data_IF_953204275697
#
_entry.id   IF_953204275697
#
_cell.length_a   1.000
_cell.length_b   1.000
_cell.length_c   1.000
_cell.angle_alpha   90.00
_cell.angle_beta   90.00
_cell.angle_gamma   90.00
#
_symmetry.space_group_name_H-M   'P 1'
#
loop_
_entity.id
_entity.type
_entity.pdbx_description
1 polymer ?
#
# COMPACT_ATOMS: atom_id res chain seq x y z
N UNK A 1 -13.08 3.49 9.67
CA UNK A 1 -14.21 4.18 8.32
C UNK A 1 -12.84 4.96 8.53
N UNK A 2 -12.47 5.32 7.36
CA UNK A 2 -11.30 6.77 6.79
C UNK A 2 -12.12 8.15 6.94
N UNK A 3 -11.17 8.99 7.82
CA UNK A 3 -11.43 10.25 8.24
C UNK A 3 -11.33 11.17 7.14
N UNK A 4 -9.58 11.16 6.59
CA UNK A 4 -9.48 11.88 5.33
C UNK A 4 -8.98 11.00 4.77
N UNK A 5 -8.03 11.24 3.56
CA UNK A 5 -7.48 10.69 2.50
C UNK A 5 -6.41 11.93 1.67
N UNK A 6 -5.51 11.37 1.45
CA UNK A 6 -4.05 11.90 1.14
C UNK A 6 -3.80 11.69 -0.35
N UNK A 7 -4.08 11.43 -1.41
CA UNK A 7 -3.54 10.84 -2.60
C UNK A 7 -2.14 11.05 -2.98
N UNK A 8 -1.06 10.68 -3.33
CA UNK A 8 0.47 10.86 -3.92
C UNK A 8 0.06 10.76 -5.54
N UNK A 9 -0.25 12.21 -5.72
CA UNK A 9 0.32 12.20 -7.22
C UNK A 9 1.57 12.00 -8.17
N UNK A 10 1.39 11.41 -8.87
CA UNK A 10 2.37 10.98 -9.52
C UNK A 10 2.39 11.72 -11.07
N UNK A 11 3.39 13.26 -11.28
CA UNK A 11 3.62 13.27 -12.10
C UNK A 11 5.02 13.30 -12.80
N UNK A 12 4.70 13.56 -14.37
CA UNK A 12 5.56 12.78 -15.47
C UNK A 12 6.69 13.75 -15.60
N UNK A 13 6.26 15.16 -14.87
CA UNK A 13 6.88 16.21 -15.89
C UNK A 13 7.34 17.05 -14.69
N UNK A 14 6.96 16.81 -13.51
CA UNK A 14 7.10 17.22 -12.39
C UNK A 14 7.21 16.16 -11.26
N UNK A 15 7.82 16.93 -9.97
CA UNK A 15 7.76 16.52 -8.62
C UNK A 15 6.44 15.85 -8.25
N UNK A 16 6.47 14.67 -7.93
CA UNK A 16 5.38 13.74 -7.25
C UNK A 16 5.01 14.92 -6.01
N UNK A 17 4.02 15.03 -5.19
CA UNK A 17 3.44 15.73 -4.78
C UNK A 17 1.73 14.73 -4.24
N UNK A 18 1.72 15.11 -2.87
CA UNK A 18 1.08 14.58 -1.76
C UNK A 18 -0.36 15.76 -1.98
N UNK A 19 -1.51 15.35 -2.37
CA UNK A 19 -2.68 16.34 -2.10
C UNK A 19 -3.34 16.54 -1.39
N UNK A 20 -3.86 17.12 -0.94
CA UNK A 20 -4.77 17.40 0.22
C UNK A 20 -5.35 18.56 0.25
N UNK A 21 -6.74 18.74 0.72
CA UNK A 21 -7.01 19.90 0.07
C UNK A 21 -7.23 21.01 2.12
N UNK A 22 -8.20 21.81 2.03
CA UNK A 22 -7.80 22.86 3.18
C UNK A 22 -8.48 22.04 4.65
N UNK A 23 -7.87 22.65 5.30
CA UNK A 23 -8.76 21.74 6.90
C UNK A 23 -10.19 21.33 7.14
N UNK A 24 -10.73 22.78 7.09
CA UNK A 24 -12.30 22.78 6.75
C UNK A 24 -12.71 21.68 5.55
N UNK A 25 -12.31 21.31 4.96
CA UNK A 25 -12.56 20.24 4.03
C UNK A 25 -13.22 18.78 4.43
N UNK A 26 -12.49 18.71 5.78
CA UNK A 26 -11.77 17.65 6.08
C UNK A 26 -12.76 17.28 8.22
N UNK A 27 -14.04 17.29 7.14
CA UNK A 27 -15.19 17.57 8.62
C UNK A 27 -14.78 16.61 9.68
N UNK A 28 -14.89 15.05 8.73
CA UNK A 28 -14.82 13.89 10.32
C UNK A 28 -12.94 14.26 11.13
N UNK A 29 -12.13 14.04 10.28
CA UNK A 29 -11.04 14.62 11.20
C UNK A 29 -10.93 15.55 11.63
N UNK A 30 -11.37 16.99 11.44
CA UNK A 30 -11.70 18.03 12.64
C UNK A 30 -12.04 17.93 14.16
N UNK A 31 -12.77 16.70 14.23
CA UNK A 31 -13.61 16.34 15.54
C UNK A 31 -12.28 15.58 16.45
N UNK A 32 -11.05 15.26 15.73
CA UNK A 32 -10.12 14.28 16.20
C UNK A 32 -8.59 15.10 16.52
N UNK A 33 -8.78 16.36 15.45
CA UNK A 33 -6.98 16.99 15.22
C UNK A 33 -7.37 18.27 14.88
N UNK A 34 -6.41 18.57 15.55
CA UNK A 34 -6.53 20.64 15.67
C UNK A 34 -5.65 20.85 14.55
N UNK A 35 -5.78 22.21 13.90
CA UNK A 35 -5.19 22.68 12.68
C UNK A 35 -4.14 22.57 12.59
N UNK A 36 -3.38 23.15 13.77
CA UNK A 36 -1.73 23.03 13.57
C UNK A 36 -1.26 21.86 13.55
N UNK A 37 -1.62 20.85 14.16
CA UNK A 37 -1.20 19.07 14.11
C UNK A 37 -1.19 18.49 12.82
N UNK A 38 -2.74 18.77 12.26
CA UNK A 38 -3.15 18.51 10.62
C UNK A 38 -1.96 19.05 9.73
N UNK A 39 -1.29 20.18 9.55
CA UNK A 39 -0.55 20.84 9.14
C UNK A 39 0.90 20.34 9.42
N UNK A 40 1.14 20.14 10.64
CA UNK A 40 2.36 19.46 10.95
C UNK A 40 2.70 18.41 10.28
N UNK A 41 1.59 17.48 10.50
CA UNK A 41 1.50 16.26 10.12
C UNK A 41 2.03 15.82 8.56
N UNK A 42 1.15 17.06 8.08
CA UNK A 42 0.62 16.58 6.66
C UNK A 42 2.33 17.53 5.69
N UNK A 43 2.75 18.41 6.50
CA UNK A 43 4.32 19.03 5.99
C UNK A 43 5.43 17.77 6.23
N UNK A 44 5.27 17.10 7.30
CA UNK A 44 6.65 15.80 7.98
C UNK A 44 6.13 14.23 6.93
N UNK A 45 4.88 14.63 6.21
CA UNK A 45 4.91 13.37 4.79
C UNK A 45 5.53 14.14 3.80
N UNK A 46 4.93 15.56 3.71
CA UNK A 46 5.39 16.09 2.26
C UNK A 46 6.63 15.94 1.66
N UNK A 47 7.44 16.37 2.88
CA UNK A 47 9.23 16.76 2.75
C UNK A 47 9.56 14.88 2.91
N UNK A 48 9.06 13.72 3.72
CA UNK A 48 9.94 12.69 2.95
C UNK A 48 9.07 12.60 1.96
N UNK A 49 8.34 12.80 1.64
CA UNK A 49 7.55 12.46 -0.01
C UNK A 49 9.08 12.98 -0.78
N UNK A 50 9.00 14.35 -0.69
CA UNK A 50 9.74 15.00 -1.56
C UNK A 50 11.43 14.58 -1.68
N UNK A 51 12.09 14.29 -0.37
CA UNK A 51 13.32 14.06 -0.27
C UNK A 51 13.45 12.21 -0.56
N UNK A 52 12.43 11.41 -0.27
CA UNK A 52 12.72 10.08 -0.64
C UNK A 52 12.34 9.15 -1.96
N UNK A 53 10.84 9.70 -2.03
CA UNK A 53 10.35 9.03 -3.08
C UNK A 53 11.09 9.39 -4.41
N UNK A 54 11.33 8.28 -5.50
CA UNK A 54 11.80 8.16 -6.15
C UNK A 54 11.14 8.45 -7.59
N UNK A 55 11.37 10.37 -7.88
CA UNK A 55 11.06 10.81 -8.74
C UNK A 55 11.56 10.36 -10.55
N UNK A 56 9.71 10.39 -11.07
CA UNK A 56 9.94 9.55 -12.32
C UNK A 56 10.41 10.86 -13.11
N UNK A 57 10.20 12.11 -13.33
CA UNK A 57 10.44 13.54 -14.18
C UNK A 57 11.84 13.06 -14.77
N UNK A 58 12.92 12.82 -13.75
CA UNK A 58 14.13 13.08 -13.99
C UNK A 58 14.09 12.28 -15.28
N UNK A 59 14.01 11.06 -15.24
CA UNK A 59 14.13 9.89 -16.05
C UNK A 59 12.96 10.06 -17.09
N UNK A 60 12.37 10.77 -17.96
CA UNK A 60 11.30 11.04 -18.93
C UNK A 60 12.67 12.84 -19.41
N UNK A 61 13.24 13.71 -18.78
CA UNK A 61 13.82 14.18 -19.35
C UNK A 61 15.04 13.75 -19.61
N UNK A 62 15.88 12.59 -19.57
CA UNK A 62 17.22 12.38 -19.71
C UNK A 62 16.60 11.37 -20.94
N UNK A 63 15.37 11.08 -21.26
CA UNK A 63 14.93 10.32 -22.88
C UNK A 63 14.65 11.04 -23.66
N UNK A 64 14.29 12.47 -23.06
CA UNK A 64 13.86 13.24 -24.43
C UNK A 64 15.02 14.42 -25.19
N UNK A 65 16.10 14.11 -23.72
CA UNK A 65 17.20 15.01 -24.16
C UNK A 65 18.34 14.25 -25.42
N UNK A 66 18.44 12.69 -24.96
CA UNK A 66 18.65 11.92 -26.04
C UNK A 66 17.80 11.65 -27.20
N UNK A 67 16.46 11.93 -27.17
CA UNK A 67 15.77 11.90 -28.17
C UNK A 67 16.32 13.42 -29.37
N UNK A 68 16.47 14.37 -28.56
CA UNK A 68 16.37 15.39 -28.83
C UNK A 68 18.34 15.64 -29.48
N UNK A 69 19.15 14.97 -28.83
CA UNK A 69 20.90 14.40 -29.09
C UNK A 69 20.66 13.80 -30.94
N UNK A 70 19.88 12.79 -30.49
CA UNK A 70 19.70 11.90 -31.94
C UNK A 70 19.48 12.42 -32.74
N UNK A 71 18.63 13.67 -32.60
CA UNK A 71 17.64 14.54 -34.04
C UNK A 71 18.87 15.08 -34.52
N UNK A 72 19.55 15.72 -33.42
CA UNK A 72 20.83 17.02 -33.45
C UNK A 72 21.92 15.98 -34.28
N UNK A 73 22.48 14.77 -34.01
CA UNK A 73 23.42 14.22 -35.11
C UNK A 73 22.87 13.77 -35.76
N UNK A 74 21.95 13.76 -36.03
CA UNK A 74 20.94 13.25 -37.65
C UNK A 74 21.20 14.43 -38.50
N UNK A 75 20.62 15.32 -38.05
CA UNK A 75 20.95 16.64 -38.79
C UNK A 75 22.49 17.03 -38.84
N UNK A 76 23.22 17.62 -37.88
CA UNK A 76 24.64 17.30 -38.36
C UNK A 76 25.55 16.42 -39.50
N UNK A 77 24.63 14.96 -39.60
CA UNK A 77 24.93 14.25 -40.16
C UNK A 77 24.94 14.73 -41.66
N UNK A 78 23.22 15.26 -42.10
CA UNK A 78 22.90 15.41 -43.30
C UNK A 78 24.28 16.70 -44.01
N UNK A 79 24.36 17.57 -42.61
CA UNK A 79 25.25 18.84 -43.17
C UNK A 79 26.40 18.73 -43.20
N UNK A 80 27.27 17.63 -42.52
CA UNK A 80 28.34 17.32 -42.84
C UNK A 80 28.44 16.18 -43.81
N UNK A 81 27.90 15.39 -44.62
CA UNK A 81 27.84 14.95 -46.11
C UNK A 81 27.64 16.21 -46.97
N UNK A 82 26.77 16.87 -46.53
CA UNK A 82 26.79 18.48 -47.93
C UNK A 82 28.25 18.85 -47.76
N UNK A 83 29.03 19.06 -46.61
CA UNK A 83 30.43 20.21 -46.82
C UNK A 83 31.28 19.52 -46.86
N UNK A 84 31.61 17.83 -47.17
CA UNK A 84 32.48 16.73 -47.20
C UNK A 84 33.23 16.72 -45.94
N UNK A 85 33.10 17.41 -44.91
CA UNK A 85 33.56 17.39 -43.68
C UNK A 85 33.40 15.84 -42.96
N UNK A 86 34.58 15.42 -42.13
CA UNK A 86 35.05 14.20 -41.51
C UNK A 86 33.76 13.63 -40.84
N UNK A 87 33.02 12.18 -40.99
CA UNK A 87 31.69 12.13 -40.47
C UNK A 87 32.30 10.99 -39.18
N UNK A 88 33.39 11.65 -38.26
CA UNK A 88 33.58 11.64 -36.76
C UNK A 88 32.79 12.48 -36.09
N UNK A 89 32.51 13.41 -36.14
CA UNK A 89 31.36 14.58 -34.76
C UNK A 89 29.83 13.30 -34.56
N UNK A 90 29.20 12.93 -35.75
CA UNK A 90 28.05 12.84 -35.52
C UNK A 90 27.91 11.11 -34.88
N UNK A 91 29.36 10.65 -34.91
CA UNK A 91 29.58 9.16 -34.22
C UNK A 91 29.66 9.49 -32.87
N UNK A 92 30.86 10.54 -32.26
CA UNK A 92 30.35 11.16 -31.03
C UNK A 92 29.44 11.45 -30.15
N UNK A 93 28.55 12.20 -31.20
CA UNK A 93 27.56 12.57 -30.26
C UNK A 93 26.29 11.57 -30.54
N UNK A 94 26.42 10.40 -31.17
CA UNK A 94 25.51 8.93 -30.90
C UNK A 94 26.03 8.16 -29.59
N UNK A 95 27.23 8.77 -28.82
CA UNK A 95 27.70 7.91 -28.41
C UNK A 95 26.86 8.40 -27.11
N UNK A 96 26.67 9.75 -26.67
CA UNK A 96 26.05 10.41 -25.62
C UNK A 96 24.69 9.38 -25.57
N UNK A 97 23.70 9.40 -26.14
CA UNK A 97 22.15 8.40 -26.40
C UNK A 97 22.21 7.08 -25.41
N UNK A 98 23.81 7.08 -26.15
CA UNK A 98 23.80 5.14 -25.74
C UNK A 98 24.73 5.16 -24.19
N UNK A 99 25.59 6.28 -23.85
CA UNK A 99 25.67 6.41 -22.16
C UNK A 99 24.03 6.76 -21.84
N UNK A 100 23.35 8.10 -21.99
CA UNK A 100 21.93 7.83 -21.43
C UNK A 100 21.51 6.83 -21.32
N UNK A 101 21.24 6.05 -22.38
CA UNK A 101 20.22 4.39 -22.40
C UNK A 101 20.89 3.84 -21.39
N UNK A 102 22.08 3.56 -21.26
CA UNK A 102 22.75 2.42 -20.32
C UNK A 102 22.50 2.81 -18.69
N UNK A 103 22.92 4.27 -18.32
CA UNK A 103 22.10 4.73 -17.32
C UNK A 103 21.03 5.06 -17.02
N UNK A 104 19.86 5.21 -17.89
CA UNK A 104 18.07 5.29 -17.85
C UNK A 104 17.82 3.86 -17.25
N UNK A 105 18.61 3.04 -18.07
CA UNK A 105 18.13 1.42 -18.08
C UNK A 105 18.84 0.78 -16.39
N UNK A 106 19.95 1.34 -15.85
CA UNK A 106 20.35 0.65 -14.75
C UNK A 106 19.40 1.79 -13.67
N UNK A 107 19.20 2.92 -13.85
CA UNK A 107 18.34 3.52 -12.75
C UNK A 107 16.92 2.71 -12.99
N UNK A 108 16.24 2.24 -13.67
CA UNK A 108 14.90 1.99 -14.09
C UNK A 108 15.16 0.44 -13.29
N UNK A 109 16.17 -0.32 -12.96
CA UNK A 109 16.28 -1.58 -12.64
C UNK A 109 16.62 -1.05 -10.92
N UNK A 110 17.16 0.00 -10.43
CA UNK A 110 17.66 0.20 -9.48
C UNK A 110 15.70 1.01 -8.44
N UNK A 111 14.61 1.00 -9.55
CA UNK A 111 13.72 2.31 -9.15
C UNK A 111 12.77 1.32 -8.54
N UNK A 112 12.29 0.14 -8.71
CA UNK A 112 11.83 -1.01 -7.24
C UNK A 112 12.73 -1.25 -5.92
N UNK A 113 13.61 -1.00 -6.10
CA UNK A 113 14.49 -1.64 -4.73
C UNK A 113 14.36 0.15 -4.13
N UNK A 114 14.22 1.18 -4.59
CA UNK A 114 14.25 2.22 -4.19
C UNK A 114 12.82 2.24 -3.52
N UNK A 115 12.08 1.94 -4.32
CA UNK A 115 10.39 2.08 -3.72
C UNK A 115 10.27 1.40 -2.58
N UNK A 116 10.69 0.24 -2.94
CA UNK A 116 10.37 -0.77 -1.65
C UNK A 116 11.26 0.20 -0.42
N UNK A 117 12.45 0.48 -0.66
CA UNK A 117 12.67 1.20 0.89
C UNK A 117 11.92 2.49 1.17
N UNK A 118 11.33 3.30 0.31
CA UNK A 118 10.64 4.52 0.47
C UNK A 118 9.18 3.75 0.94
N UNK A 119 8.80 2.48 0.94
CA UNK A 119 7.62 2.09 1.71
C UNK A 119 8.22 1.98 3.27
N UNK A 120 9.00 1.20 3.53
CA UNK A 120 9.38 1.05 4.41
C UNK A 120 9.49 1.88 5.40
N UNK A 121 10.02 3.05 4.58
CA UNK A 121 10.58 4.25 5.41
C UNK A 121 9.45 4.80 5.84
N UNK A 122 8.39 5.87 4.84
CA UNK A 122 7.13 5.71 5.10
C UNK A 122 6.11 5.05 6.09
N UNK A 123 6.56 3.66 6.13
CA UNK A 123 5.49 3.12 7.36
C UNK A 123 5.87 3.31 8.86
N UNK A 124 8.32 3.33 8.22
CA UNK A 124 8.12 3.62 10.05
C UNK A 124 7.96 5.07 10.33
N UNK A 125 7.57 5.89 9.40
CA UNK A 125 7.14 7.57 9.72
C UNK A 125 5.95 7.38 9.99
N UNK A 126 4.97 7.14 9.43
CA UNK A 126 3.32 6.72 9.53
C UNK A 126 3.11 5.67 11.60
N UNK A 127 4.12 4.49 11.80
CA UNK A 127 4.43 4.41 12.85
C UNK A 127 4.40 5.45 14.12
N UNK A 128 5.71 6.56 13.52
CA UNK A 128 5.92 7.33 14.91
C UNK A 128 4.67 8.36 14.99
N UNK A 129 3.67 9.01 13.36
CA UNK A 129 2.87 9.73 13.69
C UNK A 129 1.74 8.89 14.43
N UNK A 130 1.28 7.74 14.20
CA UNK A 130 0.78 7.25 15.22
C UNK A 130 0.84 6.58 16.69
N UNK A 131 2.13 6.51 17.06
CA UNK A 131 2.62 6.67 18.37
C UNK A 131 2.12 7.67 19.05
N UNK A 132 2.13 9.18 18.45
CA UNK A 132 2.10 10.03 18.78
C UNK A 132 0.66 10.84 19.23
N UNK A 133 -0.17 10.17 18.18
CA UNK A 133 -1.78 10.66 17.60
C UNK A 133 -2.69 9.27 18.53
N UNK A 134 -2.07 8.55 19.17
CA UNK A 134 -2.80 7.11 19.71
C UNK A 134 -3.97 8.05 20.86
N UNK A 135 -3.01 8.74 21.43
CA UNK A 135 -4.49 9.41 22.01
C UNK A 135 -5.51 10.38 21.92
N UNK A 136 -5.66 10.21 20.24
CA UNK A 136 -6.48 11.01 19.57
C UNK A 136 -7.26 9.84 19.11
N UNK A 137 -6.96 8.55 19.07
CA UNK A 137 -7.75 7.63 18.06
C UNK A 137 -7.65 7.63 16.82
N UNK A 138 -6.38 8.37 16.58
CA UNK A 138 -6.43 8.30 15.12
C UNK A 138 -5.08 7.15 14.30
N UNK A 139 -5.43 7.15 13.51
CA UNK A 139 -4.69 5.80 13.02
C UNK A 139 -4.26 6.36 11.69
N UNK A 140 -2.61 6.62 10.75
CA UNK A 140 -2.50 6.47 9.87
C UNK A 140 -1.70 5.20 9.67
N UNK A 141 -2.53 5.20 8.16
CA UNK A 141 -2.32 4.06 7.27
C UNK A 141 -1.89 4.78 6.01
N UNK A 142 -0.84 3.97 4.86
CA UNK A 142 -1.15 3.80 3.66
C UNK A 142 -1.69 2.77 2.89
N UNK A 143 -2.37 2.67 1.66
CA UNK A 143 -2.76 2.05 0.93
C UNK A 143 -2.72 2.12 -0.39
N UNK A 144 -2.99 1.47 -1.44
CA UNK A 144 -3.35 1.39 -2.36
C UNK A 144 -4.56 1.96 -3.03
N UNK A 145 -4.72 2.69 -3.73
CA UNK A 145 -6.08 3.01 -4.81
C UNK A 145 -6.89 1.69 -4.82
N UNK A 146 -8.25 1.94 -4.78
CA UNK A 146 -9.28 1.05 -4.84
C UNK A 146 -10.26 1.91 -5.54
N UNK A 147 -11.62 0.71 -6.29
CA UNK A 147 -12.42 0.80 -7.10
C UNK A 147 -12.92 1.56 -6.50
N UNK A 148 -13.34 1.71 -5.28
CA UNK A 148 -14.13 2.38 -4.61
C UNK A 148 -13.84 3.65 -3.74
N UNK A 149 -12.95 4.48 -4.11
CA UNK A 149 -12.23 5.59 -4.12
C UNK A 149 -13.17 7.04 -5.58
N UNK A 150 -13.98 7.43 -4.56
CA UNK A 150 -14.34 8.54 -5.75
C UNK A 150 -13.56 10.04 -5.86
N UNK A 151 -13.36 10.51 -6.98
CA UNK A 151 -12.54 12.10 -6.63
C UNK A 151 -13.00 12.73 -5.91
N UNK A 152 -13.79 12.91 -5.27
CA UNK A 152 -14.85 13.76 -4.02
C UNK A 152 -13.87 13.68 -2.63
N UNK A 153 -14.06 11.63 -2.44
CA UNK A 153 -13.03 11.64 -1.26
C UNK A 153 -11.94 11.48 -0.88
N UNK A 154 -11.18 11.57 -2.60
CA UNK A 154 -9.70 12.27 -2.30
C UNK A 154 -9.18 13.53 -2.58
N UNK A 155 -10.29 14.54 -2.30
CA UNK A 155 -10.79 15.41 -2.94
C UNK A 155 -9.25 16.28 -4.30
N UNK A 156 -9.82 15.07 -4.78
CA UNK A 156 -9.69 15.73 -6.68
C UNK A 156 -10.57 15.61 -7.22
N UNK A 157 -10.30 17.10 -8.77
CA UNK A 157 -11.32 17.36 -9.36
C UNK A 157 -11.06 16.02 -10.70
N UNK A 158 -12.93 15.44 -10.67
CA UNK A 158 -13.06 14.76 -11.76
C UNK A 158 -12.76 14.84 -12.64
N UNK A 159 -11.90 13.68 -14.16
CA UNK A 159 -12.32 12.65 -13.43
C UNK A 159 -10.85 12.17 -13.38
N UNK A 160 -11.17 10.91 -12.10
CA UNK A 160 -9.65 10.62 -11.65
C UNK A 160 -8.86 9.94 -12.97
N UNK A 161 -8.99 9.54 -13.86
CA UNK A 161 -8.60 8.83 -14.95
C UNK A 161 -7.58 9.90 -15.49
N UNK A 162 -7.57 11.35 -15.13
CA UNK A 162 -5.89 12.40 -15.42
C UNK A 162 -5.40 12.56 -14.23
N UNK A 163 -5.09 11.72 -13.26
CA UNK A 163 -4.19 11.67 -12.18
C UNK A 163 -3.97 10.21 -11.77
N UNK A 164 -2.86 10.00 -11.97
CA UNK A 164 -1.67 8.64 -11.68
C UNK A 164 -1.38 8.67 -9.94
N UNK A 165 -2.06 8.34 -9.16
CA UNK A 165 -2.07 7.93 -8.08
C UNK A 165 -1.52 6.71 -7.47
N UNK A 166 -0.31 6.81 -7.12
CA UNK A 166 0.72 5.42 -6.66
C UNK A 166 -0.40 5.15 -5.41
N UNK A 167 -0.14 5.85 -4.22
CA UNK A 167 -0.42 5.06 -3.09
C UNK A 167 -1.41 6.32 -2.26
N UNK A 168 -2.47 6.21 -1.58
CA UNK A 168 -3.17 7.07 -0.75
C UNK A 168 -2.75 7.03 0.89
N UNK A 169 -2.19 7.79 1.41
CA UNK A 169 -1.69 8.07 2.89
C UNK A 169 -3.67 8.27 3.45
N UNK A 170 -4.36 7.59 4.56
CA UNK A 170 -5.32 7.60 4.78
C UNK A 170 -5.16 7.82 6.83
N UNK A 171 -5.90 8.80 6.73
CA UNK A 171 -6.29 8.93 8.83
C UNK A 171 -7.22 8.42 8.60
N UNK A 172 -7.50 7.23 9.39
CA UNK A 172 -8.78 6.02 10.00
C UNK A 172 -9.04 6.60 11.57
N UNK A 173 -10.35 6.17 12.10
CA UNK A 173 -9.88 6.43 13.51
C UNK A 173 -10.15 4.61 14.00
N UNK A 174 -9.54 4.77 15.09
CA UNK A 174 -9.00 3.74 15.91
C UNK A 174 -10.25 3.17 16.31
N UNK A 175 -10.71 2.05 16.23
CA UNK A 175 -11.73 1.37 17.31
C UNK A 175 -10.87 0.53 18.27
N UNK A 176 -10.82 1.57 19.53
CA UNK A 176 -9.82 0.40 20.40
C UNK A 176 -10.07 -0.64 20.89
N UNK A 177 -11.32 -1.13 20.57
CA UNK A 177 -11.73 -2.17 21.18
C UNK A 177 -10.87 -3.78 20.21
N UNK A 178 -11.01 -2.61 18.61
CA UNK A 178 -10.57 -3.54 17.69
C UNK A 178 -9.57 -3.78 17.48
N UNK A 179 -8.52 -3.08 18.00
CA UNK A 179 -7.11 -2.73 17.91
C UNK A 179 -6.60 -3.62 19.16
N UNK A 180 -6.77 -3.46 20.29
CA UNK A 180 -6.76 -4.43 21.76
C UNK A 180 -7.33 -5.82 21.51
N UNK A 181 -7.81 -6.23 20.52
CA UNK A 181 -8.02 -8.00 19.71
C UNK A 181 -7.46 -8.33 19.04
N UNK A 182 -6.89 -6.71 18.06
CA UNK A 182 -5.85 -7.66 17.01
C UNK A 182 -4.05 -7.32 17.96
N UNK A 183 -3.96 -7.16 18.79
CA UNK A 183 -2.83 -6.67 19.26
C UNK A 183 -2.42 -8.06 20.54
N UNK A 184 -3.71 -8.09 20.97
CA UNK A 184 -3.74 -8.88 22.42
C UNK A 184 -3.81 -10.36 21.91
N UNK A 185 -4.45 -10.70 21.03
CA UNK A 185 -4.46 -12.87 20.52
C UNK A 185 -4.96 -12.28 19.33
N UNK A 186 -4.27 -12.47 18.19
CA UNK A 186 -4.42 -13.26 17.27
C UNK A 186 -5.02 -14.84 17.39
N UNK A 187 -6.29 -15.18 18.19
CA UNK A 187 -6.79 -16.88 18.05
C UNK A 187 -6.42 -17.12 16.36
N UNK A 188 -5.34 -18.34 16.58
CA UNK A 188 -5.03 -18.87 15.38
C UNK A 188 -6.78 -19.24 14.46
N UNK A 189 -6.53 -18.63 13.11
CA UNK A 189 -7.64 -18.99 12.44
C UNK A 189 -7.68 -20.48 12.25
N UNK A 190 -8.98 -21.71 12.93
CA UNK A 190 -8.96 -22.28 12.90
C UNK A 190 -8.95 -23.36 11.62
N UNK A 191 -9.17 -22.24 9.98
CA UNK A 191 -8.66 -22.45 9.12
C UNK A 191 -7.05 -23.21 8.99
N UNK A 192 -6.52 -22.98 9.67
CA UNK A 192 -5.08 -23.33 9.58
C UNK A 192 -4.77 -24.79 10.33
N UNK A 193 -5.51 -25.21 11.22
CA UNK A 193 -5.89 -26.44 11.78
C UNK A 193 -6.66 -27.79 11.36
N UNK A 194 -6.84 -27.10 10.23
CA UNK A 194 -7.80 -28.48 9.33
C UNK A 194 -6.57 -29.07 8.60
N UNK A 195 -5.57 -28.21 8.22
CA UNK A 195 -4.22 -28.99 7.14
C UNK A 195 -3.47 -29.95 7.65
N UNK A 196 -3.58 -30.50 9.17
CA UNK A 196 -2.84 -31.11 9.30
C UNK A 196 -3.86 -32.90 8.96
N UNK A 197 -2.75 -33.00 7.79
CA UNK A 197 -2.93 -34.46 7.24
C UNK A 197 -2.20 -35.62 7.97
N UNK A 198 -3.51 -36.65 8.78
CA UNK A 198 -2.97 -37.49 9.44
C UNK A 198 -2.52 -38.65 8.80
N UNK A 199 -1.16 -38.61 8.43
CA UNK A 199 -0.46 -39.75 7.87
C UNK A 199 -0.80 -41.01 8.86
N UNK A 200 -2.31 -41.50 8.59
CA UNK A 200 -2.30 -42.83 8.86
C UNK A 200 -0.94 -44.01 8.49
N UNK A 201 -0.58 -43.91 9.46
CA UNK A 201 0.40 -45.62 9.42
C UNK A 201 -0.38 -46.73 9.64
N UNK A 202 -1.12 -46.99 8.68
CA UNK A 202 -1.56 -48.54 9.22
C UNK A 202 -1.55 -49.70 8.04
N UNK A 203 -1.22 -50.72 8.14
CA UNK A 203 -0.65 -51.79 7.24
C UNK A 203 -1.54 -52.26 6.36
N UNK A 204 -1.27 -51.34 4.99
CA UNK A 204 -1.78 -52.59 3.32
C UNK A 204 -3.08 -52.96 3.24
N UNK A 205 -3.69 -52.36 3.13
CA UNK A 205 -5.24 -52.81 1.99
C UNK A 205 -4.77 -52.59 0.64
N UNK A 206 -5.09 -53.27 -0.20
CA UNK A 206 -4.95 -52.84 -1.52
C UNK A 206 -5.67 -51.68 -2.12
N UNK A 207 -5.18 -50.91 -2.82
CA UNK A 207 -5.96 -49.43 -3.81
C UNK A 207 -6.73 -49.84 -4.54
N UNK A 208 -8.12 -49.66 -4.87
CA UNK A 208 -8.73 -49.37 -6.10
C UNK A 208 -8.74 -48.10 -6.13
N UNK A 209 -8.60 -47.33 -7.42
CA UNK A 209 -8.27 -46.11 -8.07
C UNK A 209 -9.74 -45.46 -8.02
N UNK A 210 -9.73 -44.94 -7.11
CA UNK A 210 -10.78 -43.66 -6.92
C UNK A 210 -10.37 -42.51 -7.39
N UNK A 211 -11.39 -42.25 -8.61
CA UNK A 211 -10.71 -40.64 -9.41
C UNK A 211 -11.00 -39.01 -8.04
N UNK A 212 -10.42 -38.31 -7.97
CA UNK A 212 -10.64 -37.43 -7.90
C UNK A 212 -11.75 -36.61 -8.23
N UNK A 213 -12.43 -36.64 -7.07
CA UNK A 213 -13.10 -35.65 -7.02
C UNK A 213 -13.48 -34.44 -5.95
N UNK A 214 -12.63 -33.31 -6.34
CA UNK A 214 -12.70 -32.23 -5.24
C UNK A 214 -14.27 -32.06 -4.13
N UNK A 215 -14.74 -32.89 -3.47
CA UNK A 215 -15.77 -32.76 -2.38
C UNK A 215 -15.09 -32.13 -1.16
N UNK A 216 -15.41 -30.85 -0.60
CA UNK A 216 -15.45 -30.99 0.76
C UNK A 216 -15.75 -32.19 1.28
N UNK A 217 -15.44 -32.22 2.44
CA UNK A 217 -16.58 -32.96 3.66
C UNK A 217 -17.55 -32.84 3.72
N UNK A 218 -18.42 -32.82 3.66
CA UNK A 218 -19.93 -32.38 4.24
C UNK A 218 -19.61 -33.35 6.29
N UNK A 219 -19.92 -31.99 6.91
CA UNK A 219 -19.70 -32.58 8.06
C UNK A 219 -20.36 -33.90 8.78
N UNK A 220 -20.46 -34.94 9.08
CA UNK A 220 -21.05 -35.72 9.76
C UNK A 220 -22.22 -35.62 10.13
N UNK A 221 -23.12 -35.79 9.78
CA UNK A 221 -24.64 -36.04 9.87
C UNK A 221 -24.97 -36.39 11.40
N UNK A 222 -25.38 -35.04 12.22
CA UNK A 222 -25.64 -35.17 13.78
C UNK A 222 -26.97 -36.50 13.88
N UNK A 223 -26.69 -37.45 14.63
CA UNK A 223 -27.59 -38.32 15.14
C UNK A 223 -28.63 -37.55 16.23
N UNK A 224 -29.87 -37.14 15.95
CA UNK A 224 -30.28 -36.40 16.82
C UNK A 224 -30.59 -37.26 17.97
N UNK A 225 -30.57 -38.34 17.85
CA UNK A 225 -30.46 -39.39 19.27
C UNK A 225 -29.35 -38.72 20.26
N UNK A 226 -28.69 -38.78 20.04
CA UNK A 226 -27.71 -37.81 20.85
C UNK A 226 -27.49 -36.32 21.20
N UNK A 227 -28.88 -36.48 21.71
CA UNK A 227 -29.14 -35.08 22.35
C UNK A 227 -28.54 -34.92 24.16
N UNK A 228 -27.07 -34.16 24.53
CA UNK A 228 -26.85 -34.34 25.54
C UNK A 228 -27.81 -33.18 26.10
N UNK A 229 -28.81 -34.23 26.77
CA UNK A 229 -29.35 -33.59 27.89
C UNK A 229 -28.83 -32.28 28.68
N UNK A 230 -28.59 -31.73 28.39
CA UNK A 230 -27.99 -30.24 30.16
C UNK A 230 -29.02 -30.16 30.46
N UNK A 231 -29.21 -31.09 31.55
CA UNK A 231 -29.89 -30.60 33.22
C UNK A 231 -29.66 -29.60 33.38
N UNK A 232 -31.00 -28.99 33.95
CA UNK A 232 -30.53 -27.52 34.28
C UNK A 232 -30.23 -27.61 35.78
N UNK A 233 -28.51 -27.16 36.20
CA UNK A 233 -27.92 -26.52 37.38
C UNK A 233 -28.82 -25.25 38.06
N UNK A 234 -29.73 -25.88 38.83
CA UNK A 234 -30.05 -24.81 39.78
C UNK A 234 -29.34 -24.30 40.60
N UNK A 235 -28.54 -24.08 40.29
CA UNK A 235 -27.46 -22.88 41.70
C UNK A 235 -28.06 -21.64 41.47
N UNK A 236 -28.62 -21.66 42.91
CA UNK A 236 -28.73 -20.30 42.82
C UNK A 236 -27.29 -19.47 43.11
N UNK A 237 -27.48 -17.52 43.19
CA UNK A 237 -26.68 -16.92 42.73
C UNK A 237 -26.27 -16.71 43.89
N UNK A 238 -24.73 -16.44 44.12
CA UNK A 238 -24.32 -16.06 45.83
C UNK A 238 -24.57 -14.93 46.43
N UNK A 239 -24.97 -14.97 47.67
CA UNK A 239 -25.39 -13.54 48.20
C UNK A 239 -24.16 -12.88 48.74
N UNK A 240 -24.44 -11.47 47.51
CA UNK A 240 -23.70 -10.82 48.34
C UNK A 240 -23.31 -10.23 50.21
N UNK A 241 -22.52 -10.05 50.93
CA UNK A 241 -22.51 -9.42 52.74
C UNK A 241 -23.03 -7.87 52.17
N UNK A 242 -23.93 -7.71 52.46
CA UNK A 242 -24.48 -6.20 52.46
C UNK A 242 -23.46 -5.57 54.07
N UNK A 243 -22.62 -4.59 53.74
CA UNK A 243 -21.73 -3.77 55.20
C UNK A 243 -22.86 -2.81 55.22
N UNK A 244 -22.97 -3.23 56.32
CA UNK A 244 -23.80 -2.15 57.53
C UNK A 244 -22.41 -1.77 58.11
N UNK A 245 -21.69 -0.39 58.05
CA UNK A 245 -21.46 0.47 58.87
C UNK A 245 -21.10 1.94 58.30
#
# INVERSE_FOLDING_TARGET
MALASFPLIVKRWSKSKLHYGTYAQYIHLREYLTEELFLTRLDAIEQHVLNEYPQVWLDTYLFLFAIVLVAVAAAISIVARATNLSVWYPLLILLAPAIIAFFTTRRRNSYYVRLSRYYDSLQTLLKELNSQDVTRQIKWSFRRPRESDTAFNLMLKPPLVLYNINFIVEASQIDIENELAQEGETLPAYDTSMMDIVLDMGPNHPQEPRLMTQGHPLPPAYDPSSTIEMRPIRQPPPSYPTATN
#
